data_IF_565618437134
#
_entry.id   IF_565618437134
#
_cell.length_a   1.000
_cell.length_b   1.000
_cell.length_c   1.000
_cell.angle_alpha   90.00
_cell.angle_beta   90.00
_cell.angle_gamma   90.00
#
_symmetry.space_group_name_H-M   'P 1'
#
loop_
_entity.id
_entity.type
_entity.pdbx_description
1 polymer ?
#
# COMPACT_ATOMS: atom_id res chain seq x y z
N UNK A 1 -9.48 -3.09 16.69
CA UNK A 1 -9.45 -3.29 15.14
C UNK A 1 -10.44 -2.06 14.61
N UNK A 2 -9.68 -1.50 13.83
CA UNK A 2 -10.89 -0.80 12.86
C UNK A 2 -10.75 -1.32 12.05
N UNK A 3 -13.04 -1.62 11.32
CA UNK A 3 -13.79 -2.06 11.17
C UNK A 3 -13.46 -1.63 9.19
N UNK A 4 -12.64 -0.41 9.18
CA UNK A 4 -12.41 0.32 7.91
C UNK A 4 -10.92 -0.57 7.64
N UNK A 5 -10.55 -0.90 8.05
CA UNK A 5 -8.87 -1.66 7.43
C UNK A 5 -8.83 -2.69 7.62
N UNK A 6 -9.71 -3.44 8.22
CA UNK A 6 -10.44 -4.97 7.44
C UNK A 6 -11.45 -4.59 6.23
N UNK A 7 -12.16 -4.06 5.94
CA UNK A 7 -13.40 -3.33 4.74
C UNK A 7 -12.00 -3.08 3.31
N UNK A 8 -11.06 -2.73 3.42
CA UNK A 8 -9.74 -2.36 2.55
C UNK A 8 -8.84 -3.73 2.42
N UNK A 9 -8.79 -3.89 3.21
CA UNK A 9 -8.49 -5.85 3.20
C UNK A 9 -9.02 -6.86 2.62
N UNK A 10 -10.07 -6.93 2.84
CA UNK A 10 -11.21 -7.50 2.09
C UNK A 10 -11.27 -7.45 0.74
N UNK A 11 -10.82 -6.18 0.33
CA UNK A 11 -10.88 -6.04 -1.23
C UNK A 11 -9.54 -6.18 -1.56
N UNK A 12 -8.40 -6.10 -0.92
CA UNK A 12 -7.12 -6.62 -1.37
C UNK A 12 -6.48 -7.75 -1.63
N UNK A 13 -7.17 -8.52 -0.75
CA UNK A 13 -7.26 -10.39 -0.81
C UNK A 13 -7.71 -10.69 -1.44
N UNK A 14 -8.41 -11.06 -2.78
CA UNK A 14 -8.59 -11.29 -3.82
C UNK A 14 -7.73 -10.93 -5.09
N UNK A 15 -7.32 -9.63 -4.88
CA UNK A 15 -6.60 -9.24 -6.03
C UNK A 15 -5.06 -9.02 -6.01
N UNK A 16 -5.01 -9.85 -4.92
CA UNK A 16 -3.05 -9.96 -4.43
C UNK A 16 -3.22 -11.58 -5.28
N UNK A 17 -1.74 -11.87 -5.17
CA UNK A 17 -1.23 -13.20 -6.38
C UNK A 17 -0.65 -13.68 -4.93
N UNK A 18 -1.02 -15.05 -5.20
CA UNK A 18 -0.35 -15.95 -3.95
C UNK A 18 1.45 -15.92 -3.86
N UNK A 19 1.67 -16.07 -2.32
CA UNK A 19 2.50 -15.97 -1.57
C UNK A 19 2.93 -15.00 -0.90
N UNK A 20 2.14 -14.32 -0.67
CA UNK A 20 2.13 -13.17 0.21
C UNK A 20 2.29 -13.29 1.46
N UNK A 21 2.79 -13.00 2.62
CA UNK A 21 2.21 -12.95 3.75
C UNK A 21 2.08 -11.45 4.17
N UNK A 22 0.60 -11.89 4.78
CA UNK A 22 -0.05 -11.10 5.66
C UNK A 22 0.20 -10.57 7.08
N UNK A 23 0.66 -9.60 7.72
CA UNK A 23 0.80 -8.95 9.14
C UNK A 23 0.13 -7.89 9.78
N UNK A 24 -0.27 -8.02 10.62
CA UNK A 24 -0.70 -6.47 11.24
C UNK A 24 0.45 -6.03 11.28
N UNK A 25 0.05 -4.60 10.92
CA UNK A 25 1.03 -3.56 10.76
C UNK A 25 0.51 -2.05 10.80
N UNK A 26 0.66 -0.56 11.16
CA UNK A 26 0.51 0.98 11.22
C UNK A 26 -0.75 1.02 11.16
N UNK A 27 -1.23 0.11 12.69
CA UNK A 27 -2.76 -0.08 12.73
C UNK A 27 -3.93 -0.72 12.06
N UNK A 28 -3.03 -1.42 10.68
CA UNK A 28 -4.31 -1.86 9.59
C UNK A 28 -3.62 -2.74 9.52
N UNK A 29 -3.35 -3.59 7.91
CA UNK A 29 -2.90 -4.67 7.90
C UNK A 29 -1.50 -4.16 6.25
N UNK A 30 -0.78 -5.33 6.45
CA UNK A 30 0.58 -5.29 5.48
C UNK A 30 0.27 -6.83 4.73
N UNK A 31 0.77 -6.59 3.72
CA UNK A 31 0.79 -7.69 2.59
C UNK A 31 2.32 -8.00 1.97
N UNK A 32 3.31 -8.82 2.67
CA UNK A 32 4.51 -8.83 2.40
C UNK A 32 5.41 -9.75 1.27
N UNK A 33 6.18 -9.48 0.49
CA UNK A 33 6.71 -9.88 -0.60
C UNK A 33 8.43 -10.28 0.11
N UNK A 34 8.50 -11.75 0.13
CA UNK A 34 9.61 -11.89 0.36
C UNK A 34 10.30 -11.04 1.13
N UNK A 35 9.97 -10.87 2.68
CA UNK A 35 10.29 -10.00 3.71
C UNK A 35 9.82 -8.61 3.74
N UNK A 36 9.71 -8.38 2.46
CA UNK A 36 9.72 -6.40 2.24
C UNK A 36 7.88 -6.33 2.03
N UNK A 37 7.57 -5.21 2.90
CA UNK A 37 6.16 -4.62 2.47
C UNK A 37 5.83 -4.15 1.15
N UNK A 38 5.18 -4.76 0.59
CA UNK A 38 4.72 -3.90 -1.07
C UNK A 38 3.43 -3.05 -0.91
N UNK A 39 2.16 -3.90 -0.14
CA UNK A 39 1.17 -2.66 -0.28
C UNK A 39 0.45 -3.36 1.76
N UNK A 40 -0.75 -2.54 1.52
CA UNK A 40 -1.38 -2.59 2.91
C UNK A 40 -2.08 -1.72 3.09
N UNK A 41 -2.71 -1.51 4.15
CA UNK A 41 -4.33 -0.80 4.50
C UNK A 41 -3.51 0.21 5.82
N UNK A 42 -3.63 1.37 6.00
CA UNK A 42 -3.83 2.22 7.28
C UNK A 42 -4.60 2.03 7.84
N UNK A 43 -4.76 2.35 9.23
CA UNK A 43 -5.76 2.70 10.04
C UNK A 43 -6.73 3.64 10.35
N UNK A 44 -6.78 4.38 9.23
CA UNK A 44 -7.88 4.85 8.61
C UNK A 44 -9.03 4.01 7.78
N UNK A 45 -8.28 3.01 6.77
CA UNK A 45 -8.85 1.72 5.55
C UNK A 45 -8.86 2.65 4.53
N UNK A 46 -7.54 3.33 4.29
CA UNK A 46 -7.17 4.20 3.10
C UNK A 46 -6.14 2.88 2.91
N UNK A 47 -5.42 2.51 1.26
CA UNK A 47 -4.90 2.52 0.49
C UNK A 47 -3.08 2.63 1.47
N UNK A 48 -2.08 1.83 1.59
CA UNK A 48 -1.05 2.12 1.80
C UNK A 48 0.10 1.34 0.83
N UNK A 49 0.81 2.31 0.13
CA UNK A 49 1.44 1.54 -1.04
C UNK A 49 2.76 1.65 -0.94
N UNK A 50 3.53 0.85 -0.93
CA UNK A 50 5.36 0.81 -1.49
C UNK A 50 5.56 0.94 -2.40
N UNK A 51 6.63 2.42 -2.77
CA UNK A 51 7.10 3.05 -3.73
C UNK A 51 8.56 3.09 -3.50
N UNK A 52 9.20 3.42 -4.91
CA UNK A 52 10.33 3.54 -5.18
C UNK A 52 10.78 5.10 -4.74
N UNK A 53 11.26 5.31 -3.55
CA UNK A 53 11.82 6.95 -3.14
C UNK A 53 11.79 7.68 -4.17
N UNK A 54 12.37 7.65 -5.10
CA UNK A 54 13.24 8.31 -6.54
C UNK A 54 12.12 8.72 -7.36
N UNK A 55 10.82 7.43 -7.37
CA UNK A 55 9.51 8.20 -7.85
C UNK A 55 8.41 8.57 -7.04
N UNK A 56 9.00 9.19 -5.94
CA UNK A 56 7.77 9.53 -4.93
C UNK A 56 6.94 11.13 -6.05
N UNK A 57 7.24 11.73 -6.63
CA UNK A 57 6.99 12.57 -6.94
C UNK A 57 5.96 12.15 -8.17
N UNK A 58 6.44 11.55 -8.95
CA UNK A 58 4.69 10.60 -10.06
C UNK A 58 3.98 9.93 -9.11
N UNK A 59 3.82 9.09 -7.88
CA UNK A 59 3.07 8.21 -7.42
C UNK A 59 2.41 9.37 -6.62
N UNK A 60 3.15 10.54 -5.96
CA UNK A 60 2.02 11.23 -5.51
C UNK A 60 1.07 12.19 -6.39
N UNK A 61 1.20 11.98 -7.63
CA UNK A 61 0.77 12.94 -8.88
C UNK A 61 -0.69 12.50 -9.29
N UNK A 62 -0.56 11.03 -8.62
CA UNK A 62 -1.80 9.59 -9.09
C UNK A 62 -2.81 10.45 -7.86
N UNK A 63 -4.04 10.24 -8.93
CA UNK A 63 -5.50 10.42 -8.04
C UNK A 63 -5.50 9.94 -6.44
N UNK A 64 -6.02 10.60 -5.56
CA UNK A 64 -5.85 10.24 -4.37
C UNK A 64 -4.61 10.09 -3.79
N UNK A 65 -3.73 9.91 -4.44
CA UNK A 65 -2.00 9.54 -3.30
C UNK A 65 -1.69 10.98 -2.78
N UNK A 66 -1.37 10.44 -1.93
CA UNK A 66 -1.13 11.55 -0.53
C UNK A 66 0.42 11.66 -0.02
N UNK A 67 1.10 12.24 0.85
CA UNK A 67 2.55 11.71 1.41
C UNK A 67 2.31 11.53 3.00
N UNK A 68 2.70 10.00 3.15
CA UNK A 68 2.33 9.85 4.65
C UNK A 68 3.44 10.32 5.64
N UNK A 69 3.01 10.68 7.17
CA UNK A 69 3.80 11.27 7.59
C UNK A 69 4.18 10.07 8.64
N UNK A 70 4.66 10.05 9.43
CA UNK A 70 5.53 9.11 10.84
C UNK A 70 5.66 10.24 12.03
N UNK A 71 4.69 10.78 12.70
CA UNK A 71 4.33 11.61 13.33
C UNK A 71 4.51 13.51 12.57
N UNK A 72 6.65 13.71 12.62
CA UNK A 72 6.21 15.31 11.88
C UNK A 72 7.09 14.79 10.95
N UNK A 73 7.62 13.64 10.50
CA UNK A 73 8.62 13.16 9.56
C UNK A 73 7.91 12.77 8.28
N UNK A 74 8.32 13.39 6.73
CA UNK A 74 7.37 12.80 6.02
C UNK A 74 8.23 11.13 5.87
N UNK A 75 7.37 9.98 5.95
CA UNK A 75 7.70 8.38 5.26
C UNK A 75 8.08 8.64 4.12
N UNK A 76 9.54 7.89 4.06
CA UNK A 76 10.36 7.77 2.14
C UNK A 76 9.92 6.52 2.12
N UNK A 77 9.42 6.00 0.86
CA UNK A 77 9.05 4.68 0.12
C UNK A 77 7.71 4.41 0.73
N UNK A 78 6.85 5.00 0.71
CA UNK A 78 5.45 4.79 1.08
C UNK A 78 4.82 5.72 0.88
N UNK A 79 3.33 5.74 0.60
CA UNK A 79 2.37 6.73 0.37
C UNK A 79 0.86 5.69 0.49
N UNK A 80 -0.01 7.13 0.82
CA UNK A 80 -1.13 6.33 0.73
C UNK A 80 -2.12 6.73 -0.21
N UNK A 81 -3.55 6.04 -0.01
CA UNK A 81 -4.16 7.05 -1.46
C UNK A 81 -5.21 6.36 -0.68
N UNK A 82 -6.06 7.87 -0.61
CA UNK A 82 -7.62 7.52 -0.04
C UNK A 82 -9.04 6.98 -1.16
N UNK A 83 -9.68 6.85 -0.91
CA UNK A 83 -11.21 6.10 -1.68
C UNK A 83 -10.81 6.99 -3.25
N UNK A 84 -10.80 7.97 -3.80
CA UNK A 84 -11.40 9.05 -5.02
C UNK A 84 -9.84 8.10 -5.60
N UNK A 85 -8.66 7.73 -5.12
CA UNK A 85 -7.51 7.01 -5.98
C UNK A 85 -7.79 5.42 -5.82
N UNK A 86 -8.80 5.05 -5.24
CA UNK A 86 -9.05 3.04 -5.38
C UNK A 86 -10.88 3.16 -5.11
N UNK A 87 -11.22 3.55 -6.63
CA UNK A 87 -12.76 3.74 -6.41
C UNK A 87 -13.63 2.20 -7.03
N UNK A 88 -12.59 1.62 -7.29
CA UNK A 88 -12.96 0.10 -7.72
C UNK A 88 -11.50 -0.91 -7.66
N UNK A 89 -11.80 -1.94 -8.55
CA UNK A 89 -10.79 -3.04 -7.64
C UNK A 89 -9.32 -3.00 -9.25
N UNK A 90 -9.82 -2.45 -10.28
CA UNK A 90 -8.79 -1.81 -11.70
C UNK A 90 -8.38 -0.84 -10.84
N UNK A 91 -8.71 0.13 -10.49
CA UNK A 91 -7.70 1.17 -9.71
C UNK A 91 -6.77 0.55 -8.63
N UNK A 92 -7.73 -0.62 -7.59
CA UNK A 92 -6.48 -1.17 -6.76
C UNK A 92 -5.59 -2.21 -7.16
N UNK A 93 -6.00 -2.88 -8.27
CA UNK A 93 -5.11 -3.46 -8.78
C UNK A 93 -3.97 -2.99 -9.59
N UNK A 94 -3.99 -1.90 -10.47
CA UNK A 94 -3.13 -0.64 -10.99
C UNK A 94 -1.82 -0.61 -9.81
N UNK A 95 -2.82 0.06 -8.14
CA UNK A 95 -1.27 -0.06 -7.28
C UNK A 95 -0.80 -1.30 -6.84
N UNK A 96 -1.41 -2.39 -6.66
CA UNK A 96 -0.91 -3.68 -6.44
C UNK A 96 0.30 -3.91 -7.39
N UNK A 97 0.05 -3.70 -8.79
CA UNK A 97 1.30 -4.48 -9.79
C UNK A 97 1.81 -2.71 -9.61
N UNK A 98 1.64 -1.36 -9.17
CA UNK A 98 2.79 -0.97 -9.16
C UNK A 98 3.47 -1.27 -7.73
N UNK A 99 3.38 -1.32 -6.48
CA UNK A 99 3.60 -1.57 -5.50
C UNK A 99 5.05 -3.14 -6.14
N UNK A 100 3.88 -3.81 -6.39
CA UNK A 100 5.18 -5.30 -6.52
C UNK A 100 5.78 -5.27 -7.54
N UNK A 101 6.28 -4.40 -8.52
CA UNK A 101 6.73 -4.40 -9.51
C UNK A 101 8.03 -3.62 -9.15
N UNK A 102 8.21 -2.54 -7.90
CA UNK A 102 9.18 -2.02 -7.03
C UNK A 102 9.59 -2.89 -5.89
N UNK A 103 8.80 -3.88 -5.57
CA UNK A 103 9.08 -4.61 -4.30
C UNK A 103 9.96 -6.03 -4.43
N UNK A 104 9.53 -6.45 -5.54
CA UNK A 104 10.58 -7.68 -6.27
C UNK A 104 12.00 -7.07 -6.77
N UNK A 105 12.11 -5.55 -6.89
CA UNK A 105 13.38 -5.11 -6.61
C UNK A 105 14.36 -5.10 -5.96
N UNK A 106 13.28 -5.31 -4.63
CA UNK A 106 14.02 -5.19 -3.27
C UNK A 106 14.73 -6.62 -3.19
N UNK A 107 16.26 -6.56 -2.36
CA UNK A 107 16.92 -7.87 -1.56
C UNK A 107 15.89 -8.36 -0.58
N UNK A 108 15.42 -9.58 -0.90
CA UNK A 108 15.31 -10.53 0.25
C UNK A 108 15.40 -10.42 1.10
N UNK A 109 14.35 -10.01 2.88
CA UNK A 109 14.64 -9.95 4.12
C UNK A 109 14.90 -10.74 5.05
#
# INVERSE_FOLDING_TARGET
MSSASDVMGDRLRPLLPAGLIEKKMFGGLGFMLHGNMAIGTTAKGELLVRIDPTKQAEALARPGAYQMHMGARPMTGFIAVDASGTPDDAALSRWIAYALAFTETLPPK
#
